data_IF_202129316504
#
_entry.id   IF_202129316504
#
_cell.length_a   1.000
_cell.length_b   1.000
_cell.length_c   1.000
_cell.angle_alpha   90.00
_cell.angle_beta   90.00
_cell.angle_gamma   90.00
#
_symmetry.space_group_name_H-M   'P 1'
#
loop_
_entity.id
_entity.type
_entity.pdbx_description
1 polymer ?
#
# COMPACT_ATOMS: atom_id res chain seq x y z
N UNK A 1 -14.81 9.88 3.32
CA UNK A 1 -13.30 10.31 3.66
C UNK A 1 -13.14 10.50 1.51
N UNK A 2 -12.78 9.27 1.33
CA UNK A 2 -12.40 9.41 -0.34
C UNK A 2 -12.65 10.80 -1.15
N UNK A 3 -13.76 11.34 -1.20
CA UNK A 3 -14.86 11.78 -1.77
C UNK A 3 -13.92 13.27 -1.27
N UNK A 4 -13.59 13.41 0.44
CA UNK A 4 -13.33 14.46 0.82
C UNK A 4 -12.13 14.92 0.32
N UNK A 5 -11.25 13.91 0.64
CA UNK A 5 -9.90 13.83 -0.02
C UNK A 5 -9.51 14.46 -1.56
N UNK A 6 -10.60 13.60 -2.23
CA UNK A 6 -10.30 14.27 -3.74
C UNK A 6 -10.59 15.87 -4.14
N UNK A 7 -11.73 15.58 -3.07
CA UNK A 7 -12.60 17.36 -3.35
C UNK A 7 -11.45 18.85 -2.76
N UNK A 8 -10.83 18.15 -1.37
CA UNK A 8 -9.64 18.81 -1.59
C UNK A 8 -8.35 18.91 -2.14
N UNK A 9 -8.12 17.41 -2.97
CA UNK A 9 -6.64 17.67 -4.13
C UNK A 9 -7.63 18.60 -4.88
N UNK A 10 -8.66 18.30 -5.80
CA UNK A 10 -9.07 19.03 -6.78
C UNK A 10 -9.03 20.86 -6.58
N UNK A 11 -8.61 21.06 -5.35
CA UNK A 11 -8.02 22.80 -4.81
C UNK A 11 -6.89 23.41 -5.26
N UNK A 12 -6.02 21.95 -5.48
CA UNK A 12 -4.75 22.21 -5.15
C UNK A 12 -3.26 22.92 -6.60
N UNK A 13 -2.88 22.90 -6.09
CA UNK A 13 -1.82 23.72 -7.69
C UNK A 13 -1.26 22.40 -7.83
N UNK A 14 -0.83 21.56 -7.00
CA UNK A 14 -0.01 19.97 -7.11
C UNK A 14 -0.58 19.30 -5.90
N UNK A 15 0.05 18.00 -5.91
CA UNK A 15 0.39 17.01 -4.71
C UNK A 15 1.11 16.98 -4.28
N UNK A 16 2.50 17.44 -4.45
CA UNK A 16 3.63 17.87 -3.63
C UNK A 16 3.51 18.07 -2.46
N UNK A 17 4.25 18.16 -1.33
CA UNK A 17 4.21 18.44 -0.17
C UNK A 17 4.11 19.68 0.18
N UNK A 18 4.57 20.77 -0.62
CA UNK A 18 4.27 22.33 -0.64
C UNK A 18 2.66 23.07 -0.69
N UNK A 19 2.62 21.95 -2.22
CA UNK A 19 0.96 22.09 -2.53
C UNK A 19 -0.25 21.58 -1.48
N UNK A 20 0.24 20.57 -0.91
CA UNK A 20 -0.50 20.04 0.35
C UNK A 20 -0.71 21.02 1.25
N UNK A 21 0.28 22.01 1.93
CA UNK A 21 0.28 22.64 3.19
C UNK A 21 -0.73 23.49 2.73
N UNK A 22 -0.75 24.20 1.11
CA UNK A 22 -1.59 25.41 0.91
C UNK A 22 -3.10 25.58 1.39
N UNK A 23 -3.41 24.42 1.15
CA UNK A 23 -4.92 23.82 0.98
C UNK A 23 -6.05 24.12 1.96
N UNK A 24 -5.43 23.71 3.06
CA UNK A 24 -6.32 24.26 4.77
C UNK A 24 -5.82 25.35 5.22
N UNK A 25 -7.37 26.70 4.69
CA UNK A 25 -7.37 27.88 5.08
C UNK A 25 -7.71 27.83 6.82
N UNK A 26 -6.72 28.50 7.40
CA UNK A 26 -6.53 28.77 8.52
C UNK A 26 -5.86 27.64 9.52
N UNK A 27 -5.33 27.02 9.19
CA UNK A 27 -4.39 25.57 10.06
C UNK A 27 -3.27 26.06 9.44
N UNK A 28 -2.03 25.83 10.29
CA UNK A 28 -0.98 25.91 10.53
C UNK A 28 -0.08 24.52 10.58
N UNK A 29 0.71 24.52 9.87
CA UNK A 29 1.81 23.19 9.53
C UNK A 29 2.97 23.76 10.29
N UNK A 30 3.53 22.15 11.68
CA UNK A 30 4.60 22.81 11.97
C UNK A 30 5.42 21.63 11.71
N UNK A 31 6.75 21.59 11.02
CA UNK A 31 7.83 20.06 11.58
C UNK A 31 8.62 20.41 12.83
N UNK A 32 8.46 19.45 14.08
CA UNK A 32 8.99 19.38 14.97
C UNK A 32 9.60 17.91 15.35
N UNK A 33 10.40 18.00 16.16
CA UNK A 33 10.93 16.46 17.06
C UNK A 33 9.70 16.08 17.85
N UNK A 34 9.07 15.07 17.53
CA UNK A 34 7.83 14.06 17.91
C UNK A 34 8.19 13.03 19.11
N UNK A 35 9.16 12.08 19.43
CA UNK A 35 9.63 11.30 19.79
C UNK A 35 9.31 10.39 18.65
N UNK A 36 8.79 9.01 19.21
CA UNK A 36 8.36 8.02 18.79
C UNK A 36 6.96 8.31 17.67
N UNK A 37 6.11 9.18 17.97
CA UNK A 37 4.87 10.03 16.99
C UNK A 37 5.37 10.03 15.71
N UNK A 38 4.66 10.02 14.97
CA UNK A 38 4.91 10.56 13.42
C UNK A 38 4.41 12.05 13.12
N UNK A 39 3.07 12.28 13.66
CA UNK A 39 2.29 13.72 13.41
C UNK A 39 1.05 13.62 14.57
N UNK A 40 0.34 14.75 14.36
CA UNK A 40 -0.71 15.10 15.27
C UNK A 40 -1.41 15.83 14.69
N UNK A 41 -3.12 16.20 14.59
CA UNK A 41 -3.98 17.09 14.66
C UNK A 41 -4.71 17.68 15.69
N UNK A 42 -4.23 18.89 16.06
CA UNK A 42 -4.82 19.49 17.27
C UNK A 42 -5.92 20.41 16.52
N UNK A 43 -6.95 19.97 16.64
CA UNK A 43 -8.23 21.15 16.25
C UNK A 43 -8.85 22.77 16.76
N UNK A 44 -8.63 22.49 18.33
CA UNK A 44 -8.41 23.18 19.40
C UNK A 44 -7.52 24.94 18.45
N UNK A 45 -6.19 24.10 18.40
CA UNK A 45 -4.91 25.47 18.24
C UNK A 45 -5.24 25.36 16.25
N UNK A 46 -5.77 24.55 15.59
CA UNK A 46 -5.70 24.36 14.55
C UNK A 46 -4.61 24.23 13.60
N UNK A 47 -3.42 23.26 14.32
CA UNK A 47 -2.40 22.86 13.84
C UNK A 47 -2.00 21.26 13.23
N UNK A 48 -1.14 21.09 12.49
CA UNK A 48 -1.14 19.86 11.99
C UNK A 48 0.59 20.18 12.25
N UNK A 49 1.05 18.88 13.24
CA UNK A 49 2.31 18.48 13.85
C UNK A 49 2.65 17.43 12.86
N UNK A 50 4.67 17.39 12.35
CA UNK A 50 4.80 16.30 11.61
C UNK A 50 6.21 16.30 12.50
N UNK A 51 6.66 15.06 12.57
CA UNK A 51 7.87 14.83 12.71
C UNK A 51 8.65 15.00 12.07
N UNK A 52 9.69 16.17 12.24
CA UNK A 52 10.61 16.07 11.80
C UNK A 52 11.85 15.13 11.44
N UNK A 53 11.82 14.22 12.36
CA UNK A 53 13.11 13.33 12.23
C UNK A 53 12.58 11.92 11.60
N UNK A 54 11.40 11.80 10.96
CA UNK A 54 11.09 10.77 10.23
C UNK A 54 11.56 11.12 8.77
N UNK A 55 11.51 9.76 7.93
CA UNK A 55 12.26 10.24 6.30
C UNK A 55 11.01 10.74 5.50
N UNK A 56 11.65 11.83 4.53
CA UNK A 56 10.66 12.19 3.97
C UNK A 56 9.08 12.27 3.00
N UNK A 57 9.42 10.59 2.74
CA UNK A 57 8.21 9.63 2.53
C UNK A 57 7.06 9.73 3.54
N UNK A 58 7.65 9.25 4.72
CA UNK A 58 6.75 9.35 5.95
C UNK A 58 6.36 10.49 6.09
N UNK A 59 6.83 11.68 5.92
CA UNK A 59 6.69 13.13 6.38
C UNK A 59 5.20 13.38 5.70
N UNK A 60 5.68 12.97 4.16
CA UNK A 60 4.68 13.43 3.41
C UNK A 60 3.29 12.24 3.11
N UNK A 61 3.11 10.90 4.02
CA UNK A 61 1.94 10.11 4.12
C UNK A 61 1.52 10.67 5.44
N UNK A 62 2.34 11.21 6.53
CA UNK A 62 1.56 11.45 8.08
C UNK A 62 0.82 13.03 7.56
N UNK A 63 1.70 13.71 6.88
CA UNK A 63 0.99 14.83 6.45
C UNK A 63 -0.59 14.90 5.59
N UNK A 64 -0.78 13.93 4.59
CA UNK A 64 -1.74 14.06 3.96
C UNK A 64 -3.04 12.89 4.85
N UNK A 65 -2.00 11.99 6.08
CA UNK A 65 -3.01 11.61 7.25
C UNK A 65 -3.81 12.96 7.85
N UNK A 66 -2.59 13.67 8.22
CA UNK A 66 -3.44 14.70 9.46
C UNK A 66 -4.31 15.43 8.78
N UNK A 67 -4.16 16.02 7.73
CA UNK A 67 -5.14 16.64 6.45
C UNK A 67 -6.26 16.00 6.92
N UNK A 68 -6.33 14.53 6.68
CA UNK A 68 -7.62 13.52 6.16
C UNK A 68 -8.47 13.60 7.71
N UNK A 69 -7.78 13.99 9.01
CA UNK A 69 -8.52 14.28 10.33
C UNK A 69 -9.10 15.68 10.20
N UNK A 70 -8.32 16.96 9.44
CA UNK A 70 -8.54 17.62 9.72
C UNK A 70 -9.78 17.68 8.69
N UNK A 71 -9.78 16.85 7.68
CA UNK A 71 -11.14 16.92 6.81
C UNK A 71 -12.00 16.11 7.58
N UNK A 72 -12.01 15.16 8.12
CA UNK A 72 -13.13 13.93 8.93
C UNK A 72 -13.70 14.89 9.85
N UNK A 73 -13.16 15.38 10.88
CA UNK A 73 -13.68 16.51 11.65
C UNK A 73 -14.19 17.54 11.30
N UNK A 74 -14.09 18.18 10.41
CA UNK A 74 -14.83 19.85 9.83
C UNK A 74 -15.47 19.12 9.04
N UNK A 75 -16.21 17.19 9.25
CA UNK A 75 -17.44 17.12 8.52
C UNK A 75 -18.63 16.97 9.11
N UNK A 76 -18.96 17.51 9.70
CA UNK A 76 -20.78 16.99 10.76
C UNK A 76 -21.40 15.95 10.35
N UNK A 77 -21.58 15.98 8.88
CA UNK A 77 -22.55 14.31 8.84
C UNK A 77 -21.83 13.32 9.30
N UNK A 78 -20.56 13.27 8.61
CA UNK A 78 -19.44 12.08 8.49
C UNK A 78 -19.01 11.81 9.78
N UNK A 79 -18.68 12.89 10.62
CA UNK A 79 -18.60 12.82 12.06
C UNK A 79 -20.11 11.58 12.97
N UNK A 80 -21.18 12.79 12.69
CA UNK A 80 -22.17 12.03 13.09
C UNK A 80 -22.53 10.71 13.12
N UNK A 81 -22.57 10.42 11.96
CA UNK A 81 -22.81 9.07 11.25
C UNK A 81 -21.74 8.01 11.70
N UNK A 82 -20.49 8.34 12.24
CA UNK A 82 -19.65 7.45 12.91
C UNK A 82 -19.70 7.49 14.35
N UNK A 83 -20.05 8.55 14.84
CA UNK A 83 -20.73 8.07 16.33
C UNK A 83 -21.69 7.87 17.03
N UNK A 84 -22.73 7.85 15.83
CA UNK A 84 -24.00 6.30 15.65
C UNK A 84 -23.41 5.40 15.69
N UNK A 85 -22.45 4.73 14.74
CA UNK A 85 -22.45 3.39 14.66
C UNK A 85 -21.19 3.06 15.21
N UNK A 86 -20.93 3.79 15.86
CA UNK A 86 -19.04 3.03 16.47
C UNK A 86 -18.99 4.35 17.67
N UNK A 87 -18.14 3.98 19.05
CA UNK A 87 -17.98 4.36 20.11
C UNK A 87 -16.54 3.77 20.68
N UNK A 88 -15.73 5.03 21.79
CA UNK A 88 -14.77 4.33 22.30
C UNK A 88 -13.85 3.95 21.27
N UNK A 89 -12.42 3.43 21.85
CA UNK A 89 -11.53 2.77 21.07
C UNK A 89 -11.93 1.91 20.07
N UNK A 90 -12.90 1.68 19.40
CA UNK A 90 -13.49 1.18 18.15
C UNK A 90 -13.68 2.15 17.20
N UNK A 91 -14.50 3.40 17.70
CA UNK A 91 -14.53 4.78 17.20
C UNK A 91 -13.29 5.45 16.41
N UNK A 92 -12.22 5.36 17.44
CA UNK A 92 -10.73 5.64 17.51
C UNK A 92 -10.07 4.95 16.31
N UNK A 93 -9.68 3.40 15.86
CA UNK A 93 -9.67 3.00 14.84
C UNK A 93 -10.33 2.84 13.87
N UNK A 94 -11.58 3.20 13.57
CA UNK A 94 -12.47 3.40 12.72
C UNK A 94 -11.77 4.74 11.75
N UNK A 95 -11.74 5.82 12.67
CA UNK A 95 -10.91 7.33 11.92
C UNK A 95 -9.51 6.94 11.45
N UNK A 96 -9.14 6.42 12.19
CA UNK A 96 -7.43 6.27 12.21
C UNK A 96 -7.15 5.40 10.64
N UNK A 97 -8.23 4.77 10.40
CA UNK A 97 -8.58 3.37 9.31
C UNK A 97 -9.24 4.36 8.48
N UNK A 98 -10.07 5.44 8.37
CA UNK A 98 -10.50 6.53 7.35
C UNK A 98 -8.87 7.49 7.18
N UNK A 99 -8.58 8.05 7.98
CA UNK A 99 -7.73 9.22 7.47
C UNK A 99 -6.42 8.36 6.61
N UNK A 100 -6.22 6.71 7.11
CA UNK A 100 -5.63 6.07 6.15
C UNK A 100 -5.80 6.02 4.63
N UNK A 101 -7.38 5.93 4.78
CA UNK A 101 -8.02 5.97 3.71
C UNK A 101 -7.72 7.61 2.52
N UNK A 102 -7.88 8.52 3.37
CA UNK A 102 -7.80 9.87 2.84
C UNK A 102 -6.17 10.05 2.55
N UNK A 103 -5.70 9.63 3.05
CA UNK A 103 -4.59 9.86 2.81
C UNK A 103 -3.54 9.33 1.58
N UNK A 104 -4.25 7.87 1.18
CA UNK A 104 -3.87 7.20 -0.04
C UNK A 104 -4.92 7.98 -1.40
N UNK A 105 -6.29 8.00 -1.14
CA UNK A 105 -7.00 8.84 -2.03
C UNK A 105 -6.18 10.19 -2.12
N UNK A 106 -5.76 11.14 -1.75
CA UNK A 106 -4.81 12.37 -1.56
C UNK A 106 -3.88 12.44 -2.46
N UNK A 107 -2.87 11.09 -2.10
CA UNK A 107 -1.68 11.07 -2.77
C UNK A 107 -1.64 10.51 -3.60
N UNK A 108 -2.48 9.82 -4.07
CA UNK A 108 -2.30 8.66 -5.25
C UNK A 108 -4.54 9.38 -6.29
N UNK A 109 -3.69 9.94 -7.46
CA UNK A 109 -5.15 10.54 -7.67
C UNK A 109 -5.55 9.31 -8.50
N UNK A 110 -6.92 9.49 -8.63
CA UNK A 110 -7.19 8.05 -10.21
C UNK A 110 -7.08 8.09 -11.36
N UNK A 111 -6.40 9.64 -11.89
CA UNK A 111 -6.30 9.27 -13.27
C UNK A 111 -4.62 9.20 -13.28
N UNK A 112 -4.08 9.20 -12.07
CA UNK A 112 -2.28 8.27 -12.04
C UNK A 112 -3.19 6.46 -11.89
N UNK A 113 -3.81 6.32 -11.47
CA UNK A 113 -3.87 4.56 -11.32
C UNK A 113 -4.16 4.23 -12.66
N UNK A 114 -4.98 4.78 -13.26
CA UNK A 114 -5.84 4.69 -14.79
C UNK A 114 -4.51 5.12 -15.63
N UNK A 115 -3.59 5.52 -15.54
CA UNK A 115 -2.79 6.18 -15.98
C UNK A 115 -1.46 4.51 -16.15
N UNK A 116 -1.50 4.32 -14.50
CA UNK A 116 -0.41 2.82 -14.81
C UNK A 116 -1.47 1.19 -15.03
N UNK A 117 -2.17 1.59 -14.97
CA UNK A 117 -3.36 0.00 -15.22
C UNK A 117 -3.12 0.37 -16.61
N UNK A 118 -3.44 1.50 -17.48
CA UNK A 118 -3.78 1.29 -18.85
C UNK A 118 -1.82 0.93 -19.75
N UNK A 119 -1.32 1.85 -18.91
CA UNK A 119 0.54 1.49 -19.73
C UNK A 119 1.05 0.11 -19.27
N UNK A 120 0.97 -0.37 -17.99
CA UNK A 120 1.58 -1.42 -17.83
C UNK A 120 0.32 -2.40 -17.50
N UNK A 121 -0.63 -2.64 -17.19
CA UNK A 121 -1.09 -3.47 -16.68
C UNK A 121 -1.74 -3.73 -15.52
N UNK A 122 -1.85 -4.65 -15.19
CA UNK A 122 -2.50 -5.00 -13.54
C UNK A 122 -1.05 -5.98 -13.26
N UNK A 123 -0.20 -5.26 -13.14
CA UNK A 123 1.43 -5.81 -13.51
C UNK A 123 2.20 -5.73 -12.31
N UNK A 124 3.43 -6.39 -11.37
CA UNK A 124 4.56 -6.01 -10.74
C UNK A 124 5.08 -4.70 -11.00
N UNK A 125 5.49 -4.50 -12.47
CA UNK A 125 5.61 -2.85 -12.75
C UNK A 125 4.81 -1.94 -12.47
N UNK A 126 3.34 -1.89 -12.71
CA UNK A 126 2.71 -1.17 -12.12
C UNK A 126 2.38 -0.72 -10.94
N UNK A 127 2.66 -1.55 -10.29
CA UNK A 127 2.67 -1.36 -8.69
C UNK A 127 3.98 -0.07 -8.27
N UNK A 128 5.36 -0.97 -9.19
CA UNK A 128 6.40 -0.27 -8.87
C UNK A 128 6.65 1.22 -9.32
N UNK A 129 5.86 1.13 -10.47
CA UNK A 129 5.95 2.53 -10.85
C UNK A 129 5.25 3.75 -10.28
N UNK A 130 3.73 2.97 -9.63
CA UNK A 130 2.71 3.78 -8.61
C UNK A 130 3.49 4.61 -7.97
N UNK A 131 4.18 3.58 -7.11
CA UNK A 131 4.71 3.70 -5.67
C UNK A 131 5.89 4.76 -5.86
N UNK A 132 6.72 4.63 -7.32
CA UNK A 132 7.61 5.58 -7.48
C UNK A 132 7.09 7.06 -8.00
N UNK A 133 5.63 7.13 -8.85
CA UNK A 133 5.16 8.30 -8.97
C UNK A 133 4.75 9.23 -7.82
N UNK A 134 3.91 8.41 -6.91
CA UNK A 134 3.09 9.09 -6.04
C UNK A 134 4.24 9.34 -4.83
N UNK A 135 5.17 8.62 -4.86
CA UNK A 135 5.79 9.19 -3.74
C UNK A 135 5.92 8.64 -2.40
N UNK A 136 5.20 7.07 -2.57
CA UNK A 136 4.46 6.33 -1.40
C UNK A 136 4.85 5.23 -0.98
N UNK A 137 4.95 4.48 0.05
CA UNK A 137 5.14 3.11 0.55
C UNK A 137 4.47 2.02 -0.69
N UNK A 138 5.60 0.79 -0.97
CA UNK A 138 4.90 0.00 -1.73
C UNK A 138 3.83 -0.44 -1.24
N UNK A 139 3.65 -0.66 -0.06
CA UNK A 139 2.27 -1.44 0.44
C UNK A 139 0.88 -0.44 0.41
N UNK A 140 1.00 0.69 0.37
CA UNK A 140 0.27 1.71 0.06
C UNK A 140 -0.56 1.91 -1.43
N UNK A 141 0.75 1.94 -2.52
CA UNK A 141 0.27 1.42 -3.57
C UNK A 141 -0.64 0.51 -4.30
N UNK A 142 0.63 -0.92 -3.22
CA UNK A 142 -0.42 -2.24 -3.73
C UNK A 142 -1.60 -2.55 -3.68
N UNK A 143 -2.19 -1.85 -2.25
CA UNK A 143 -3.45 -1.74 -1.59
C UNK A 143 -4.58 -1.14 -2.84
N UNK A 144 -3.73 -0.16 -3.26
CA UNK A 144 -4.87 1.27 -3.80
C UNK A 144 -5.02 0.37 -5.39
N UNK A 145 -3.90 0.08 -5.75
CA UNK A 145 -3.72 -0.96 -7.19
C UNK A 145 -4.37 -1.79 -7.59
N UNK A 146 -4.84 -2.84 -6.25
CA UNK A 146 -5.36 -4.19 -6.21
C UNK A 146 -7.02 -3.32 -6.21
N UNK A 147 -7.51 -2.19 -5.12
CA UNK A 147 -8.75 -2.20 -5.46
C UNK A 147 -9.24 -1.48 -6.50
N UNK A 148 -8.71 -0.77 -7.66
CA UNK A 148 -9.05 -0.28 -8.98
C UNK A 148 -8.81 -1.54 -10.06
N UNK A 149 -7.76 -2.70 -9.59
CA UNK A 149 -8.06 -3.79 -10.74
C UNK A 149 -9.14 -4.42 -10.86
N UNK A 150 -9.68 -4.85 -12.11
CA UNK A 150 -10.66 -5.36 -12.84
C UNK A 150 -10.34 -7.45 -12.88
N UNK A 151 -9.14 -7.63 -13.09
CA UNK A 151 -8.61 -9.05 -13.54
C UNK A 151 -8.63 -9.17 -12.26
N UNK A 152 -8.70 -10.86 -12.09
CA UNK A 152 -8.22 -11.54 -10.73
C UNK A 152 -6.75 -11.63 -10.65
N UNK A 153 -6.12 -10.52 -10.11
CA UNK A 153 -4.73 -10.47 -9.85
C UNK A 153 -4.49 -10.34 -8.47
N UNK A 154 -3.56 -11.15 -7.87
CA UNK A 154 -2.93 -11.00 -6.53
C UNK A 154 -1.47 -10.12 -6.92
N UNK A 155 -1.50 -9.20 -6.28
CA UNK A 155 -0.13 -8.29 -5.81
C UNK A 155 0.27 -8.77 -4.85
N UNK A 156 1.96 -8.97 -5.03
CA UNK A 156 2.69 -8.67 -3.62
C UNK A 156 4.10 -8.23 -3.39
N UNK A 157 4.64 -7.79 -2.67
CA UNK A 157 6.06 -7.16 -2.36
C UNK A 157 6.66 -8.22 -1.60
N UNK A 158 7.64 -8.69 -2.23
CA UNK A 158 8.72 -9.82 -1.68
C UNK A 158 9.81 -8.38 -1.34
N UNK A 159 10.74 -9.43 -0.37
CA UNK A 159 12.35 -9.01 0.10
C UNK A 159 13.16 -9.99 0.78
N UNK A 160 14.01 -10.06 1.02
CA UNK A 160 14.47 -11.04 1.77
C UNK A 160 14.47 -10.83 3.42
N UNK A 161 14.19 -11.57 3.98
CA UNK A 161 14.47 -11.45 5.11
C UNK A 161 15.04 -12.96 5.81
N UNK A 162 15.76 -12.23 7.18
CA UNK A 162 16.26 -13.44 7.87
C UNK A 162 14.95 -14.81 8.57
N UNK A 163 14.92 -15.39 8.07
CA UNK A 163 14.23 -16.84 8.49
C UNK A 163 13.89 -16.87 10.71
N UNK A 164 13.50 -17.36 11.31
CA UNK A 164 13.37 -17.62 12.47
C UNK A 164 14.39 -18.99 12.83
N UNK A 165 15.22 -19.06 13.56
CA UNK A 165 15.70 -20.58 14.10
C UNK A 165 15.28 -20.64 14.23
N UNK A 166 14.85 -22.49 14.17
CA UNK A 166 14.38 -23.93 15.09
C UNK A 166 14.94 -23.60 16.41
N UNK A 167 14.38 -24.13 17.06
CA UNK A 167 14.73 -24.76 18.88
C UNK A 167 15.38 -25.91 18.53
N UNK A 168 16.84 -25.58 18.19
CA UNK A 168 17.80 -27.02 18.15
C UNK A 168 18.91 -25.72 16.84
N UNK A 169 18.98 -24.70 16.91
CA UNK A 169 20.01 -24.71 16.24
C UNK A 169 21.14 -24.21 16.38
N UNK A 170 22.43 -24.21 15.91
CA UNK A 170 23.36 -24.33 17.12
C UNK A 170 23.60 -22.60 17.27
N UNK A 171 24.50 -21.83 17.96
CA UNK A 171 24.15 -20.74 18.75
C UNK A 171 25.58 -19.94 17.57
N UNK A 172 26.14 -20.55 16.76
CA UNK A 172 26.80 -19.89 15.60
C UNK A 172 26.59 -20.31 14.65
N UNK A 173 25.13 -20.27 14.05
CA UNK A 173 24.65 -20.40 12.44
C UNK A 173 24.22 -19.06 12.17
N UNK A 174 24.44 -18.42 11.18
CA UNK A 174 23.55 -17.34 10.63
C UNK A 174 22.29 -17.62 9.84
N UNK A 175 21.26 -17.08 10.12
CA UNK A 175 20.06 -17.34 10.14
C UNK A 175 19.67 -16.81 9.04
N UNK A 176 18.90 -18.16 8.20
CA UNK A 176 18.96 -18.68 6.92
C UNK A 176 18.23 -16.93 6.21
N UNK A 177 18.76 -16.56 5.50
CA UNK A 177 18.02 -15.63 4.39
C UNK A 177 17.34 -16.10 3.48
N UNK A 178 15.73 -15.97 3.41
CA UNK A 178 14.91 -15.86 2.56
C UNK A 178 14.03 -14.95 1.50
N UNK A 179 13.81 -15.20 0.66
CA UNK A 179 12.95 -14.19 -0.40
C UNK A 179 11.68 -14.41 0.59
N UNK A 180 10.78 -13.58 1.23
CA UNK A 180 9.75 -13.55 1.74
C UNK A 180 8.37 -12.82 1.05
N UNK A 181 7.30 -13.15 1.65
CA UNK A 181 5.93 -12.37 0.98
C UNK A 181 6.07 -11.37 2.30
N UNK A 182 6.20 -9.80 1.89
CA UNK A 182 6.27 -8.98 2.91
C UNK A 182 4.61 -8.12 3.10
N UNK A 183 4.06 -8.21 2.34
CA UNK A 183 2.77 -7.44 1.98
C UNK A 183 1.85 -8.19 0.99
N UNK A 184 0.47 -8.52 1.01
CA UNK A 184 -0.34 -9.12 -0.30
C UNK A 184 -1.24 -8.38 -0.81
N UNK A 185 -1.89 -8.25 -1.45
CA UNK A 185 -3.37 -7.83 -1.96
C UNK A 185 -4.00 -8.43 -2.88
N UNK A 186 -5.26 -8.94 -3.04
CA UNK A 186 -6.39 -9.41 -4.12
C UNK A 186 -7.26 -8.20 -4.68
N UNK A 187 -7.43 -7.87 -5.72
CA UNK A 187 -8.24 -7.66 -6.67
C UNK A 187 -9.55 -7.78 -6.30
N UNK A 188 -10.87 -7.12 -6.74
CA UNK A 188 -11.98 -7.41 -6.00
C UNK A 188 -12.27 -9.10 -6.61
N UNK A 189 -12.95 -10.10 -5.90
CA UNK A 189 -13.62 -11.35 -6.42
C UNK A 189 -12.22 -12.30 -6.39
N UNK A 190 -11.26 -12.01 -6.05
CA UNK A 190 -10.23 -12.91 -5.93
C UNK A 190 -9.85 -13.86 -4.19
N UNK A 191 -11.08 -14.93 -4.25
CA UNK A 191 -10.75 -15.39 -3.04
C UNK A 191 -9.72 -16.13 -2.48
N UNK A 192 -8.46 -16.00 -2.80
CA UNK A 192 -7.32 -16.29 -2.26
C UNK A 192 -6.14 -15.16 -1.62
N UNK A 193 -5.58 -15.77 -1.28
CA UNK A 193 -4.81 -14.52 -0.33
C UNK A 193 -2.60 -15.05 -0.14
N UNK A 194 -2.25 -14.47 -0.57
CA UNK A 194 -0.96 -14.64 -0.45
C UNK A 194 0.21 -14.26 0.96
N UNK A 195 -0.51 -14.99 1.46
CA UNK A 195 0.05 -14.45 3.05
C UNK A 195 1.55 -13.88 3.47
N UNK A 196 1.65 -12.85 4.15
CA UNK A 196 3.40 -12.35 4.75
C UNK A 196 3.73 -13.46 5.08
N UNK A 197 5.06 -13.17 4.90
CA UNK A 197 5.88 -14.49 5.43
C UNK A 197 5.84 -15.73 4.49
N UNK A 198 5.14 -15.88 3.71
CA UNK A 198 5.44 -16.97 2.78
C UNK A 198 6.13 -17.06 1.82
N UNK A 199 7.51 -17.89 1.97
CA UNK A 199 8.69 -18.05 0.63
C UNK A 199 8.44 -18.19 -0.12
N UNK A 200 9.28 -17.50 -0.85
CA UNK A 200 9.24 -17.73 -2.29
C UNK A 200 10.47 -18.55 -3.04
N UNK A 201 10.39 -19.52 -3.43
CA UNK A 201 10.98 -20.46 -4.24
C UNK A 201 12.48 -19.63 -4.59
N UNK A 202 13.15 -20.63 -4.91
CA UNK A 202 14.86 -19.69 -5.67
C UNK A 202 14.42 -19.91 -6.84
N UNK A 203 13.81 -21.08 -7.91
CA UNK A 203 13.37 -21.42 -9.35
C UNK A 203 12.07 -20.50 -9.41
N UNK A 204 11.79 -19.45 -8.29
CA UNK A 204 10.55 -18.70 -8.75
C UNK A 204 10.89 -17.49 -9.66
N UNK A 205 10.34 -17.35 -10.59
CA UNK A 205 10.46 -15.95 -11.17
C UNK A 205 10.77 -14.40 -10.37
N UNK A 206 9.91 -13.99 -9.56
CA UNK A 206 9.94 -13.46 -8.47
C UNK A 206 11.84 -13.26 -7.73
N UNK A 207 12.29 -14.69 -7.39
CA UNK A 207 13.26 -14.65 -6.63
C UNK A 207 14.87 -14.64 -7.95
N UNK A 208 14.41 -15.01 -9.02
CA UNK A 208 15.04 -14.69 -10.33
C UNK A 208 15.27 -13.41 -10.76
N UNK A 209 14.03 -12.58 -10.06
CA UNK A 209 13.94 -11.05 -11.16
C UNK A 209 14.70 -10.27 -10.24
N UNK A 210 14.88 -10.66 -8.68
CA UNK A 210 15.88 -9.65 -7.56
C UNK A 210 17.14 -10.26 -7.77
N UNK A 211 17.45 -11.42 -7.76
CA UNK A 211 18.90 -11.25 -8.23
C UNK A 211 19.21 -11.03 -9.30
N UNK A 212 18.62 -11.27 -10.72
CA UNK A 212 19.71 -10.92 -12.14
C UNK A 212 18.66 -9.12 -12.17
N UNK A 213 18.12 -8.53 -11.31
CA UNK A 213 17.53 -7.19 -11.54
C UNK A 213 17.03 -6.71 -12.35
N UNK A 214 16.70 -8.38 -13.30
CA UNK A 214 16.03 -7.90 -14.65
C UNK A 214 14.36 -7.72 -14.33
N UNK A 215 13.33 -7.13 -14.98
CA UNK A 215 12.01 -7.59 -14.61
C UNK A 215 12.06 -8.54 -15.43
N UNK A 216 11.21 -9.66 -15.24
CA UNK A 216 10.81 -11.09 -15.35
C UNK A 216 8.95 -10.85 -15.87
N UNK A 217 8.70 -11.11 -17.07
CA UNK A 217 7.25 -11.26 -16.96
C UNK A 217 6.67 -12.84 -17.67
N UNK A 218 6.14 -13.90 -17.25
CA UNK A 218 6.34 -15.03 -17.56
C UNK A 218 5.37 -16.03 -16.98
N UNK A 219 4.41 -17.04 -17.81
CA UNK A 219 3.64 -18.23 -17.05
C UNK A 219 4.49 -18.55 -15.91
N UNK A 220 3.53 -18.94 -14.91
CA UNK A 220 3.89 -19.92 -13.50
C UNK A 220 2.96 -19.88 -12.86
N UNK A 221 3.17 -19.97 -11.38
CA UNK A 221 2.15 -19.87 -10.49
C UNK A 221 2.63 -19.20 -9.30
N UNK A 222 1.57 -19.03 -8.54
CA UNK A 222 1.04 -18.39 -6.90
C UNK A 222 1.95 -19.45 -6.46
N UNK A 223 3.05 -19.19 -5.48
CA UNK A 223 3.50 -19.94 -4.41
C UNK A 223 2.99 -19.88 -3.18
N UNK A 224 2.32 -20.48 -2.94
CA UNK A 224 1.06 -20.34 -1.08
C UNK A 224 2.02 -21.50 -0.33
N UNK A 225 1.76 -21.26 1.33
CA UNK A 225 2.40 -21.47 1.55
C UNK A 225 2.28 -23.17 2.32
N UNK A 226 1.23 -23.90 1.57
CA UNK A 226 0.39 -25.26 1.72
C UNK A 226 1.22 -25.45 0.71
N UNK A 227 1.91 -25.65 -0.60
CA UNK A 227 2.73 -26.14 -1.69
C UNK A 227 2.18 -26.22 -2.57
N UNK A 228 0.94 -25.60 -2.49
CA UNK A 228 -0.46 -25.64 -3.55
C UNK A 228 0.43 -24.53 -4.73
N UNK A 229 0.48 -24.99 -6.06
CA UNK A 229 1.12 -24.13 -7.03
C UNK A 229 0.32 -24.11 -8.05
N UNK A 230 -0.76 -22.79 -8.19
CA UNK A 230 -1.99 -22.83 -8.65
C UNK A 230 -1.09 -21.57 -9.82
N UNK A 231 -0.77 -22.06 -11.31
CA UNK A 231 -1.23 -21.37 -12.40
C UNK A 231 -1.54 -19.63 -12.58
N UNK A 232 -0.57 -19.27 -12.69
CA UNK A 232 -0.54 -17.47 -13.01
C UNK A 232 0.11 -17.40 -14.10
N UNK A 233 -0.29 -15.93 -14.36
CA UNK A 233 0.53 -15.21 -15.51
C UNK A 233 1.73 -14.22 -14.25
N UNK A 234 2.79 -14.68 -14.20
CA UNK A 234 3.88 -13.86 -13.01
C UNK A 234 4.29 -12.66 -13.84
N UNK A 235 4.52 -11.00 -13.44
CA UNK A 235 5.11 -10.19 -13.66
C UNK A 235 5.99 -9.81 -12.10
N UNK A 236 7.23 -9.81 -12.40
CA UNK A 236 8.04 -10.00 -11.16
C UNK A 236 9.00 -8.30 -12.23
N UNK A 237 8.86 -7.56 -10.87
CA UNK A 237 9.10 -6.27 -11.09
C UNK A 237 10.30 -5.89 -10.09
N UNK A 238 11.61 -5.47 -10.56
CA UNK A 238 12.78 -5.84 -9.11
C UNK A 238 12.91 -4.00 -8.94
N UNK A 239 12.59 -3.78 -7.72
CA UNK A 239 13.34 -2.06 -7.30
C UNK A 239 14.23 -2.51 -5.98
N UNK A 240 15.21 -2.34 -6.39
CA UNK A 240 16.60 -2.42 -5.51
C UNK A 240 16.43 -3.74 -4.30
N UNK A 241 16.12 -3.06 -3.36
CA UNK A 241 16.49 -5.14 -2.31
C UNK A 241 15.30 -5.91 -2.13
N UNK A 242 13.50 -5.49 -2.92
CA UNK A 242 12.32 -5.86 -3.33
C UNK A 242 11.71 -6.05 -4.31
N UNK A 243 10.96 -6.62 -4.71
CA UNK A 243 10.27 -7.34 -5.54
C UNK A 243 8.73 -7.15 -6.08
N UNK A 244 8.60 -6.25 -6.41
CA UNK A 244 6.92 -5.65 -6.37
C UNK A 244 6.70 -7.07 -7.56
N UNK A 245 5.51 -8.05 -7.22
CA UNK A 245 4.90 -8.51 -7.93
C UNK A 245 3.77 -9.50 -8.50
N UNK A 246 3.11 -9.22 -9.45
CA UNK A 246 1.73 -9.56 -10.01
C UNK A 246 1.72 -11.09 -10.14
N UNK A 247 0.47 -11.83 -9.80
CA UNK A 247 -0.45 -12.91 -10.46
C UNK A 247 -1.21 -12.75 -10.87
N UNK A 248 -1.19 -12.85 -12.24
CA UNK A 248 -2.79 -13.03 -13.07
C UNK A 248 -3.69 -14.25 -12.88
N UNK A 249 -4.40 -14.20 -12.67
CA UNK A 249 -5.18 -15.81 -12.33
C UNK A 249 -5.98 -16.28 -13.46
N UNK A 250 -6.11 -17.27 -13.83
CA UNK A 250 -7.14 -17.78 -15.02
C UNK A 250 -8.41 -17.47 -14.88
N UNK A 251 -9.13 -16.84 -15.48
CA UNK A 251 -10.34 -16.53 -15.64
C UNK A 251 -11.01 -17.96 -15.70
N UNK A 252 -12.11 -18.86 -14.69
CA UNK A 252 -12.31 -19.99 -14.65
C UNK A 252 -13.36 -19.61 -15.82
N UNK A 253 -13.00 -20.45 -17.11
CA UNK A 253 -14.21 -21.09 -18.18
C UNK A 253 -15.55 -21.49 -17.23
N UNK A 254 -16.57 -20.33 -17.43
CA UNK A 254 -17.96 -20.86 -17.18
C UNK A 254 -17.82 -22.22 -17.73
N UNK A 255 -18.25 -22.77 -17.16
CA UNK A 255 -18.80 -24.13 -18.01
C UNK A 255 -19.68 -23.90 -18.44
N UNK A 256 -19.45 -24.48 -20.26
CA UNK A 256 -20.99 -23.97 -21.17
C UNK A 256 -21.63 -25.17 -20.51
N UNK A 257 -23.29 -24.39 -20.70
CA UNK A 257 -24.37 -25.00 -19.95
C UNK A 257 -24.33 -26.46 -21.19
N UNK A 258 -24.69 -27.62 -20.62
CA UNK A 258 -24.68 -28.64 -21.23
C UNK A 258 -26.21 -28.83 -21.71
#
# INVERSE_FOLDING_TARGET
MKMLAADYAARLPGLDTHSLMHGLDGVQLTFMPMGDRDGAYDPEHRVILVNSRVRPERQRFTLAHEISHALLLGDDDLLSDLHDAYEGDRLEQVIETLCNVGAAALLIPRTLIDEMLSRFGPTGRALGELSRRADISASTALYTLAEHTTEPVLYAVCAVARLPMDEGDDEGERPAKALTVRVSSAAPGVKYSLRPGTPIPDDHPVAAALDTRLPITQDSYVPFRSGRRMPAQVDAFPDRHRVMASFLLPVRAEAAPV
#
